data_IF_368858836355
#
_entry.id   IF_368858836355
#
_cell.length_a   1.000
_cell.length_b   1.000
_cell.length_c   1.000
_cell.angle_alpha   90.00
_cell.angle_beta   90.00
_cell.angle_gamma   90.00
#
_symmetry.space_group_name_H-M   'P 1'
#
loop_
_entity.id
_entity.type
_entity.pdbx_description
1 polymer ?
#
# COMPACT_ATOMS: atom_id res chain seq x y z
N UNK A 1 10.10 2.42 60.40
CA UNK A 1 10.39 2.61 59.45
C UNK A 1 10.46 3.69 58.43
N UNK A 2 11.10 5.08 58.59
CA UNK A 2 9.97 6.00 57.51
C UNK A 2 10.50 6.27 56.03
N UNK A 3 9.27 5.83 55.35
CA UNK A 3 9.79 5.97 54.03
C UNK A 3 10.58 7.63 53.02
N UNK A 4 11.49 7.63 52.88
CA UNK A 4 11.88 8.79 52.79
C UNK A 4 11.87 8.64 51.06
N UNK A 5 10.67 9.35 50.62
CA UNK A 5 10.42 9.41 49.07
C UNK A 5 11.23 10.59 48.88
N UNK A 6 11.40 10.40 47.43
CA UNK A 6 12.34 10.97 46.86
C UNK A 6 11.53 12.42 45.97
N UNK A 7 12.45 13.44 46.27
CA UNK A 7 11.90 14.78 45.54
C UNK A 7 12.63 15.54 44.70
N UNK A 8 11.96 15.49 43.66
CA UNK A 8 12.68 16.12 42.16
C UNK A 8 13.23 17.86 42.96
N UNK A 9 14.21 18.21 42.77
CA UNK A 9 15.14 19.78 43.25
C UNK A 9 15.87 19.71 41.96
N UNK A 10 14.93 20.80 41.14
CA UNK A 10 15.47 21.87 40.06
C UNK A 10 16.54 22.23 40.48
N UNK A 11 17.63 22.54 39.73
CA UNK A 11 18.96 22.85 40.35
C UNK A 11 19.50 24.14 39.49
N UNK A 12 18.83 23.83 38.15
CA UNK A 12 19.06 24.86 37.03
C UNK A 12 18.11 24.91 35.66
N UNK A 13 17.25 25.83 35.65
CA UNK A 13 16.52 25.86 34.58
C UNK A 13 16.56 26.76 33.62
N UNK A 14 17.53 26.41 32.04
CA UNK A 14 17.69 26.90 31.43
C UNK A 14 16.59 27.19 29.80
N UNK A 15 15.77 28.69 30.10
CA UNK A 15 14.25 28.90 29.14
C UNK A 15 14.48 29.62 27.81
N UNK A 16 16.45 29.36 27.58
CA UNK A 16 16.53 30.58 26.64
C UNK A 16 16.35 29.22 25.32
N UNK A 17 16.16 29.55 23.97
CA UNK A 17 16.32 28.59 22.95
C UNK A 17 17.53 29.40 22.23
N UNK A 18 17.88 27.67 21.84
CA UNK A 18 18.93 27.89 20.52
C UNK A 18 18.71 28.64 19.45
N UNK A 19 17.15 28.32 18.77
CA UNK A 19 16.97 28.77 17.44
C UNK A 19 16.05 30.43 17.80
N UNK A 20 15.92 30.73 16.42
CA UNK A 20 14.64 32.14 17.25
C UNK A 20 13.10 30.84 16.90
N UNK A 21 12.21 31.52 17.82
CA UNK A 21 10.87 31.26 17.98
C UNK A 21 10.21 32.19 17.31
N UNK A 22 9.42 31.77 16.21
CA UNK A 22 8.43 32.33 15.18
C UNK A 22 7.32 31.43 15.03
N UNK A 23 6.01 32.31 14.62
CA UNK A 23 4.70 31.23 14.64
C UNK A 23 5.09 30.54 13.31
N UNK A 24 5.66 30.67 12.69
CA UNK A 24 6.31 29.45 11.54
C UNK A 24 6.52 28.54 11.88
N UNK A 25 7.06 28.10 12.59
CA UNK A 25 8.41 27.26 13.25
C UNK A 25 6.99 26.44 14.44
N UNK A 26 6.40 27.56 14.71
CA UNK A 26 5.06 26.89 15.76
C UNK A 26 4.34 26.20 15.08
N UNK A 27 3.67 26.77 13.97
CA UNK A 27 2.86 26.09 12.95
C UNK A 27 3.65 25.07 12.10
N UNK A 28 4.58 24.47 11.78
CA UNK A 28 5.07 23.57 11.59
C UNK A 28 5.65 22.48 11.92
N UNK A 29 5.74 22.82 13.72
CA UNK A 29 5.65 21.78 14.46
C UNK A 29 4.85 20.39 14.22
N UNK A 30 5.49 19.26 14.28
CA UNK A 30 4.81 18.06 13.88
C UNK A 30 3.38 18.04 14.33
N UNK A 31 3.39 18.29 16.08
CA UNK A 31 2.74 18.20 17.15
C UNK A 31 1.32 19.19 16.37
N UNK A 32 1.41 20.34 16.16
CA UNK A 32 0.64 20.96 15.42
C UNK A 32 -0.19 21.18 14.68
N UNK A 33 0.80 20.80 13.43
CA UNK A 33 0.45 19.81 12.08
C UNK A 33 -0.39 19.01 11.99
N UNK A 34 -0.38 17.90 12.67
CA UNK A 34 -0.89 16.96 13.20
C UNK A 34 -3.08 16.83 12.94
N UNK A 35 -3.37 15.72 11.88
CA UNK A 35 -5.12 16.20 12.09
C UNK A 35 -5.40 14.64 12.74
N UNK A 36 -6.05 14.44 14.32
CA UNK A 36 -6.63 13.52 14.91
C UNK A 36 -7.61 13.26 14.30
N UNK A 37 -8.72 14.67 14.21
CA UNK A 37 -10.25 14.64 14.23
C UNK A 37 -10.68 13.23 13.36
N UNK A 38 -11.60 12.70 13.70
CA UNK A 38 -11.64 11.33 13.69
C UNK A 38 -12.99 11.61 11.96
N UNK A 39 -13.74 12.55 12.05
CA UNK A 39 -14.37 12.46 10.55
C UNK A 39 -13.39 13.27 9.60
N UNK A 40 -12.11 13.61 9.93
CA UNK A 40 -11.42 13.88 9.19
C UNK A 40 -10.49 12.97 8.28
N UNK A 41 -10.60 11.86 9.33
CA UNK A 41 -9.70 11.43 8.88
C UNK A 41 -10.35 9.81 8.10
N UNK A 42 -11.64 9.81 8.38
CA UNK A 42 -12.53 8.76 7.72
C UNK A 42 -12.83 9.26 6.36
N UNK A 43 -12.70 10.70 6.36
CA UNK A 43 -12.91 11.39 4.80
C UNK A 43 -11.89 10.94 4.14
N UNK A 44 -10.70 11.26 4.90
CA UNK A 44 -9.44 10.84 4.05
C UNK A 44 -9.45 9.48 3.51
N UNK A 45 -9.81 8.68 4.56
CA UNK A 45 -10.21 7.39 4.16
C UNK A 45 -10.85 7.28 3.08
N UNK A 46 -12.06 6.92 2.81
CA UNK A 46 -13.50 7.13 1.53
C UNK A 46 -12.75 7.97 0.22
N UNK A 47 -11.90 9.09 0.17
CA UNK A 47 -11.70 9.69 -0.90
C UNK A 47 -10.40 9.41 -1.51
N UNK A 48 -9.36 8.15 -0.59
CA UNK A 48 -8.31 7.85 -0.31
C UNK A 48 -9.34 6.32 -1.34
N UNK A 49 -10.11 5.69 -0.75
CA UNK A 49 -10.29 4.94 -1.83
C UNK A 49 -11.07 4.60 -3.01
N UNK A 50 -11.88 6.10 -3.14
CA UNK A 50 -12.32 6.98 -4.80
C UNK A 50 -11.27 7.06 -5.22
N UNK A 51 -9.50 6.92 -5.46
CA UNK A 51 -8.68 7.08 -5.86
C UNK A 51 -8.48 8.70 -6.26
N UNK A 52 -8.77 9.53 -5.33
CA UNK A 52 -8.51 10.85 -5.11
C UNK A 52 -7.13 11.12 -4.98
N UNK A 53 -6.47 12.37 -5.67
CA UNK A 53 -5.49 12.81 -5.57
C UNK A 53 -5.03 13.06 -4.09
N UNK A 54 -3.66 12.80 -3.59
CA UNK A 54 -3.36 13.06 -2.46
C UNK A 54 -3.13 14.75 -1.91
N UNK A 55 -2.87 15.61 -3.24
CA UNK A 55 -2.66 16.94 -3.26
C UNK A 55 -3.97 17.45 -2.60
N UNK A 56 -5.00 17.42 -3.18
CA UNK A 56 -6.73 17.76 -3.03
C UNK A 56 -7.10 17.03 -1.51
N UNK A 57 -6.61 16.10 -1.63
CA UNK A 57 -6.83 15.60 0.42
C UNK A 57 -6.11 16.55 1.28
N UNK A 58 -5.28 16.62 0.90
CA UNK A 58 -4.12 18.17 1.82
C UNK A 58 -4.79 19.00 1.83
N UNK A 59 -4.95 19.75 0.54
CA UNK A 59 -5.68 21.12 0.72
C UNK A 59 -7.17 21.02 1.17
N UNK A 60 -8.35 20.03 1.04
CA UNK A 60 -9.32 19.74 1.80
C UNK A 60 -8.97 19.62 3.73
N UNK A 61 -7.63 18.98 4.10
CA UNK A 61 -6.98 19.06 5.47
C UNK A 61 -6.93 20.30 5.87
N UNK A 62 -6.39 21.31 5.17
CA UNK A 62 -5.56 22.34 5.11
C UNK A 62 -6.66 23.41 5.25
N UNK A 63 -7.63 23.20 4.74
CA UNK A 63 -8.78 23.97 4.78
C UNK A 63 -9.99 24.15 6.02
N UNK A 64 -10.13 23.02 6.04
CA UNK A 64 -11.12 22.51 7.71
C UNK A 64 -10.73 22.28 8.63
N UNK A 65 -9.18 22.22 9.05
CA UNK A 65 -8.51 21.89 10.12
C UNK A 65 -7.69 23.36 10.66
N UNK A 66 -7.80 24.12 9.59
CA UNK A 66 -6.72 25.20 9.71
C UNK A 66 -5.52 25.02 9.93
N UNK A 67 -4.58 23.60 9.77
CA UNK A 67 -3.32 23.31 10.27
C UNK A 67 -2.24 23.31 8.91
N UNK A 68 -1.68 23.56 8.93
CA UNK A 68 -0.28 23.51 8.26
C UNK A 68 -0.02 21.90 7.67
N UNK A 69 -0.83 21.30 7.38
CA UNK A 69 -0.82 20.29 7.09
C UNK A 69 -0.06 19.67 5.76
N UNK A 70 1.12 18.90 5.57
CA UNK A 70 2.18 18.54 4.29
C UNK A 70 1.62 17.14 3.83
N UNK A 71 2.13 17.23 2.38
CA UNK A 71 2.11 15.80 1.62
C UNK A 71 2.07 14.92 2.92
N UNK A 72 3.65 14.64 3.12
CA UNK A 72 3.96 13.66 4.19
C UNK A 72 2.93 13.14 5.05
N UNK A 73 2.36 14.21 5.73
CA UNK A 73 1.32 13.75 7.02
C UNK A 73 -0.01 12.56 6.16
N UNK A 74 -0.52 13.11 5.25
CA UNK A 74 -1.19 12.57 4.08
C UNK A 74 -0.44 10.79 3.62
N UNK A 75 0.39 10.88 3.34
CA UNK A 75 1.11 9.65 3.37
C UNK A 75 1.09 8.81 4.73
N UNK A 76 1.50 9.50 5.59
CA UNK A 76 1.13 8.97 7.00
C UNK A 76 0.06 8.40 7.37
N UNK A 77 -1.34 9.35 7.75
CA UNK A 77 -2.76 8.99 7.10
C UNK A 77 -2.89 7.81 6.64
N UNK A 78 -2.72 8.11 5.08
CA UNK A 78 -3.82 7.04 4.11
C UNK A 78 -2.41 5.58 4.73
N UNK A 79 -1.48 5.48 4.96
CA UNK A 79 -0.55 4.15 5.49
C UNK A 79 -1.12 3.89 6.67
N UNK A 80 -0.92 4.21 7.55
CA UNK A 80 -2.00 4.04 9.18
C UNK A 80 -2.84 3.35 8.66
N UNK A 81 -4.26 3.83 7.90
CA UNK A 81 -5.17 3.61 7.31
C UNK A 81 -5.31 2.16 6.49
N UNK A 82 -4.20 2.12 5.33
CA UNK A 82 -4.04 0.80 4.73
C UNK A 82 -3.75 -0.36 5.54
N UNK A 83 -2.82 0.04 6.65
CA UNK A 83 -2.39 -0.57 8.08
C UNK A 83 -4.09 -1.35 8.72
N UNK A 84 -4.54 -0.33 9.14
CA UNK A 84 -5.67 -0.73 10.00
C UNK A 84 -6.67 -1.45 9.05
N UNK A 85 -6.38 -1.59 7.65
CA UNK A 85 -7.42 -1.98 6.69
C UNK A 85 -6.78 -3.68 6.80
N UNK A 86 -5.40 -3.83 6.38
CA UNK A 86 -5.08 -5.12 6.03
C UNK A 86 -4.35 -5.81 7.78
N UNK A 87 -5.73 -5.15 8.74
CA UNK A 87 -5.32 -5.97 9.83
C UNK A 87 -4.31 -6.82 10.48
N UNK A 88 -4.39 -7.97 11.31
CA UNK A 88 -3.41 -8.42 11.70
C UNK A 88 -3.36 -10.06 10.21
N UNK A 89 -3.87 -10.07 9.50
CA UNK A 89 -3.41 -10.97 8.51
C UNK A 89 -2.23 -10.74 7.80
N UNK A 90 -1.89 -12.02 7.91
CA UNK A 90 -0.04 -12.30 7.33
C UNK A 90 -0.34 -11.72 5.71
N UNK A 91 0.60 -11.75 5.31
CA UNK A 91 0.77 -11.41 3.60
C UNK A 91 0.51 -13.17 3.24
N UNK A 92 0.67 -14.37 3.85
CA UNK A 92 0.50 -15.20 3.21
C UNK A 92 -1.31 -15.78 3.14
N UNK A 93 -1.54 -15.77 4.68
CA UNK A 93 -3.14 -15.88 4.90
C UNK A 93 -4.59 -14.67 3.97
N UNK A 94 -3.88 -13.50 3.40
CA UNK A 94 -4.03 -12.49 2.19
C UNK A 94 -3.67 -12.99 0.66
N UNK A 95 -2.72 -13.91 0.72
CA UNK A 95 -2.53 -14.74 -0.23
C UNK A 95 -3.24 -15.72 -0.58
N UNK A 96 -3.62 -16.45 0.17
CA UNK A 96 -4.35 -17.70 0.36
C UNK A 96 -5.58 -17.02 0.09
N UNK A 97 -6.60 -16.54 0.53
CA UNK A 97 -8.15 -15.95 0.31
C UNK A 97 -7.74 -15.18 -1.10
N UNK A 98 -7.17 -14.65 -1.44
CA UNK A 98 -7.39 -14.31 -3.29
C UNK A 98 -7.02 -14.87 -3.67
N UNK A 99 -6.36 -15.85 -3.68
CA UNK A 99 -5.55 -17.55 -4.22
C UNK A 99 -7.10 -18.31 -4.58
N UNK A 100 -7.82 -18.29 -3.78
CA UNK A 100 -8.91 -18.70 -3.55
C UNK A 100 -10.35 -18.82 -3.87
N UNK A 101 -10.45 -17.25 -3.93
CA UNK A 101 -11.76 -16.25 -4.64
C UNK A 101 -10.93 -16.53 -6.04
N UNK A 102 -10.06 -16.25 -6.16
CA UNK A 102 -9.61 -16.18 -7.97
C UNK A 102 -10.30 -17.59 -8.80
N UNK A 103 -9.95 -18.68 -7.85
CA UNK A 103 -9.64 -20.08 -8.27
C UNK A 103 -11.64 -20.72 -7.61
N UNK A 104 -11.91 -19.90 -7.30
CA UNK A 104 -13.52 -19.99 -7.52
C UNK A 104 -14.23 -20.56 -8.42
N UNK A 105 -13.74 -19.38 -9.47
CA UNK A 105 -14.01 -19.23 -10.72
C UNK A 105 -14.01 -20.40 -11.48
N UNK A 106 -15.40 -20.97 -11.97
CA UNK A 106 -15.31 -22.61 -12.86
C UNK A 106 -13.29 -22.49 -14.02
N UNK A 107 -12.81 -23.16 -13.51
CA UNK A 107 -11.57 -23.28 -15.08
C UNK A 107 -10.94 -22.16 -14.67
N UNK A 108 -10.72 -21.17 -13.47
CA UNK A 108 -9.33 -20.96 -12.98
C UNK A 108 -8.80 -22.15 -12.26
N UNK A 109 -7.42 -21.62 -12.38
CA UNK A 109 -5.99 -21.88 -12.10
C UNK A 109 -5.23 -21.31 -11.17
N UNK A 110 -4.59 -21.75 -9.84
CA UNK A 110 -3.66 -20.69 -9.21
C UNK A 110 -2.46 -21.99 -9.21
N UNK A 111 -1.20 -21.99 -9.21
CA UNK A 111 -0.29 -22.55 -8.72
C UNK A 111 1.04 -21.49 -8.09
N UNK A 112 1.52 -21.81 -6.55
CA UNK A 112 2.47 -21.41 -6.19
C UNK A 112 4.08 -22.45 -5.89
N UNK A 113 4.60 -22.14 -6.87
CA UNK A 113 6.13 -22.79 -6.78
C UNK A 113 7.06 -22.80 -5.64
N UNK A 114 7.17 -23.31 -4.70
CA UNK A 114 8.43 -23.30 -3.43
C UNK A 114 9.69 -23.74 -3.39
N UNK A 115 10.82 -23.47 -3.39
CA UNK A 115 11.89 -24.26 -2.97
C UNK A 115 12.03 -24.93 -1.81
N UNK A 116 13.00 -25.92 -1.40
CA UNK A 116 12.88 -26.74 -0.33
C UNK A 116 12.96 -26.00 0.96
N UNK A 117 13.00 -24.23 0.83
CA UNK A 117 13.44 -23.81 1.97
C UNK A 117 11.95 -23.50 2.37
N UNK A 118 10.58 -23.49 1.59
CA UNK A 118 9.24 -23.27 1.68
C UNK A 118 8.76 -21.86 1.43
N UNK A 119 9.88 -21.27 1.28
CA UNK A 119 10.03 -19.64 -0.08
C UNK A 119 9.25 -19.71 -1.26
N UNK A 120 8.33 -19.09 -1.76
CA UNK A 120 7.79 -19.00 -2.81
C UNK A 120 8.51 -18.24 -3.77
N UNK A 121 9.35 -19.17 -4.84
CA UNK A 121 9.89 -18.86 -6.37
C UNK A 121 8.57 -18.12 -7.18
N UNK A 122 8.04 -18.53 -7.42
CA UNK A 122 6.80 -18.52 -8.89
C UNK A 122 5.27 -18.77 -8.27
N UNK A 123 4.72 -17.68 -8.55
CA UNK A 123 3.22 -18.21 -8.43
C UNK A 123 2.49 -17.52 -10.13
N UNK A 124 1.88 -18.63 -10.22
CA UNK A 124 0.84 -18.42 -11.71
C UNK A 124 -0.84 -18.62 -11.32
N UNK A 125 -1.36 -17.85 -11.91
CA UNK A 125 -2.71 -17.63 -11.64
C UNK A 125 -2.90 -17.78 -13.65
N UNK A 126 -3.96 -18.79 -13.70
CA UNK A 126 -4.27 -18.96 -15.24
C UNK A 126 -5.79 -18.77 -15.04
N UNK A 127 -6.11 -17.78 -15.80
CA UNK A 127 -7.97 -18.00 -15.99
C UNK A 127 -8.74 -19.30 -16.69
N UNK A 128 -9.74 -19.84 -16.92
CA UNK A 128 -10.14 -20.63 -18.23
C UNK A 128 -10.02 -19.73 -19.12
N UNK A 129 -10.00 -18.84 -19.72
CA UNK A 129 -9.83 -18.36 -21.12
C UNK A 129 -8.35 -18.55 -21.43
N UNK A 130 -7.47 -18.41 -20.34
CA UNK A 130 -6.34 -18.00 -21.02
C UNK A 130 -5.54 -19.72 -20.94
N UNK A 131 -6.32 -20.42 -20.66
CA UNK A 131 -6.14 -21.88 -20.61
C UNK A 131 -6.65 -22.41 -21.83
N UNK A 132 -7.95 -21.96 -22.24
CA UNK A 132 -8.12 -22.62 -23.27
C UNK A 132 -7.86 -21.76 -24.66
N UNK A 133 -7.30 -20.41 -24.84
CA UNK A 133 -6.82 -20.08 -25.59
C UNK A 133 -5.85 -20.47 -25.85
N UNK A 134 -4.72 -21.19 -24.94
CA UNK A 134 -3.21 -21.67 -25.27
C UNK A 134 -3.77 -23.40 -25.52
N UNK A 135 -4.54 -23.74 -25.33
CA UNK A 135 -5.20 -24.96 -25.80
C UNK A 135 -5.45 -24.89 -26.98
N UNK A 136 -5.95 -24.33 -28.21
CA UNK A 136 -6.86 -23.77 -28.98
C UNK A 136 -5.75 -23.05 -30.25
N UNK A 137 -4.87 -22.29 -29.88
CA UNK A 137 -3.42 -22.02 -30.35
C UNK A 137 -2.43 -21.82 -29.71
N UNK A 138 -1.96 -22.69 -29.45
CA UNK A 138 -0.44 -22.79 -28.84
C UNK A 138 1.05 -22.07 -30.33
N UNK A 139 0.62 -22.02 -30.93
CA UNK A 139 1.74 -21.55 -31.95
C UNK A 139 2.48 -20.21 -31.54
N UNK A 140 1.96 -19.02 -30.78
CA UNK A 140 2.72 -17.85 -31.13
C UNK A 140 2.63 -17.64 -29.30
N UNK A 141 3.16 -17.77 -28.23
CA UNK A 141 2.96 -17.28 -27.03
C UNK A 141 4.36 -16.07 -27.08
N UNK A 142 3.76 -14.94 -26.66
CA UNK A 142 4.43 -13.29 -26.48
C UNK A 142 4.67 -13.69 -24.51
N UNK A 143 5.28 -13.43 -24.12
CA UNK A 143 6.08 -13.41 -22.81
C UNK A 143 6.08 -11.69 -22.14
N UNK A 144 5.40 -11.15 -21.95
CA UNK A 144 5.70 -9.38 -21.47
C UNK A 144 6.66 -9.62 -20.14
N UNK A 145 7.79 -9.23 -20.07
CA UNK A 145 8.73 -9.36 -18.75
C UNK A 145 9.15 -8.03 -18.48
N UNK A 146 8.97 -6.80 -19.22
CA UNK A 146 9.47 -5.55 -19.26
C UNK A 146 9.24 -4.52 -18.06
N UNK A 147 10.13 -4.98 -16.93
CA UNK A 147 9.91 -3.65 -16.03
C UNK A 147 8.95 -3.69 -15.17
N UNK A 148 7.93 -5.00 -15.34
CA UNK A 148 6.75 -5.08 -14.07
C UNK A 148 7.39 -5.73 -12.82
N UNK A 149 8.10 -4.90 -11.33
CA UNK A 149 8.17 -5.45 -10.55
C UNK A 149 7.70 -5.12 -9.48
N UNK A 150 6.64 -6.17 -8.37
CA UNK A 150 5.90 -5.36 -7.42
C UNK A 150 6.60 -4.82 -6.13
N UNK A 151 5.61 -4.57 -5.43
CA UNK A 151 6.33 -4.04 -3.65
C UNK A 151 7.19 -4.83 -3.10
N UNK A 152 7.28 -6.36 -3.33
CA UNK A 152 7.70 -7.66 -2.64
C UNK A 152 9.41 -7.73 -3.92
N UNK A 153 9.37 -7.00 -4.32
CA UNK A 153 10.30 -7.48 -5.86
C UNK A 153 10.09 -8.60 -6.84
N UNK A 154 9.02 -9.05 -6.72
CA UNK A 154 9.02 -10.28 -7.53
C UNK A 154 8.75 -9.66 -9.36
N UNK A 155 9.27 -10.57 -10.07
CA UNK A 155 9.04 -9.75 -11.39
C UNK A 155 7.77 -10.67 -11.44
N UNK A 156 6.96 -9.79 -12.44
CA UNK A 156 5.30 -9.64 -12.75
C UNK A 156 5.59 -10.54 -14.32
N UNK A 157 5.39 -11.59 -14.77
CA UNK A 157 4.63 -11.65 -16.42
C UNK A 157 3.66 -11.72 -17.04
N UNK A 158 3.21 -11.15 -18.02
CA UNK A 158 2.31 -11.04 -18.42
C UNK A 158 2.54 -11.81 -20.11
N UNK A 159 1.35 -12.85 -19.85
CA UNK A 159 1.61 -13.85 -21.45
C UNK A 159 0.26 -13.04 -22.54
N UNK A 160 0.44 -13.38 -23.83
CA UNK A 160 -0.43 -12.90 -24.60
C UNK A 160 -0.69 -13.57 -25.53
N UNK A 161 -1.43 -14.36 -25.96
CA UNK A 161 -1.35 -15.52 -26.78
C UNK A 161 -2.01 -14.48 -28.81
N UNK A 162 -1.04 -14.95 -29.77
CA UNK A 162 -1.54 -14.56 -31.27
C UNK A 162 -2.07 -15.44 -31.65
N UNK A 163 -3.14 -15.69 -32.31
CA UNK A 163 -3.62 -16.13 -33.66
C UNK A 163 -2.54 -15.93 -34.85
N UNK A 164 -2.02 -17.14 -35.75
CA UNK A 164 -1.47 -16.56 -37.19
C UNK A 164 -2.39 -17.17 -37.84
N UNK A 165 -3.37 -16.19 -38.60
CA UNK A 165 -4.30 -16.95 -40.04
C UNK A 165 -2.77 -16.48 -41.06
N UNK A 166 -2.82 -18.07 -41.50
CA UNK A 166 -1.87 -18.38 -42.00
C UNK A 166 -2.69 -17.89 -43.65
N UNK A 167 -2.22 -16.84 -44.44
CA UNK A 167 -3.16 -16.05 -45.49
C UNK A 167 -3.75 -16.84 -46.54
N UNK A 168 -5.25 -16.58 -46.43
CA UNK A 168 -5.61 -16.90 -47.44
C UNK A 168 -4.89 -16.55 -48.51
N UNK A 169 -4.39 -17.30 -49.52
CA UNK A 169 -4.04 -16.77 -51.45
C UNK A 169 -5.20 -16.54 -51.55
N UNK A 170 -5.67 -15.59 -51.77
CA UNK A 170 -6.09 -14.48 -53.19
C UNK A 170 -5.30 -15.09 -54.46
#
# INVERSE_FOLDING_TARGET
MEDKGFQVKVTQQNATHNHGLGPTMYDNHPANRRVDDAEMIDFVDEHQAAGAKKKLIMEFLRRRSGKNVTLRDVHNIVQKLKERRRGSTTIEARLEANLRDFCSRKGNTATIYVNDDKLAQTITFQTHQMRRFFEAVPEVMMVDATHNTNDARYKLFSFMIHDKIDGIKT
#
